data_IF_842724510891
#
_entry.id   IF_842724510891
#
_cell.length_a   1.000
_cell.length_b   1.000
_cell.length_c   1.000
_cell.angle_alpha   90.00
_cell.angle_beta   90.00
_cell.angle_gamma   90.00
#
_symmetry.space_group_name_H-M   'P 1'
#
loop_
_entity.id
_entity.type
_entity.pdbx_description
1 polymer ?
#
# COMPACT_ATOMS: atom_id res chain seq x y z
N UNK A 1 24.09 -16.56 24.96
CA UNK A 1 23.70 -15.70 24.51
C UNK A 1 24.21 -14.56 24.82
N UNK A 2 25.01 -13.50 24.25
CA UNK A 2 25.87 -12.20 24.75
C UNK A 2 24.87 -11.55 25.48
N UNK A 3 25.11 -10.94 26.45
CA UNK A 3 23.97 -10.22 27.66
C UNK A 3 24.29 -8.82 26.45
N UNK A 4 23.68 -8.42 26.01
CA UNK A 4 23.19 -6.92 25.37
C UNK A 4 23.48 -6.17 26.28
N UNK A 5 24.76 -5.21 26.81
CA UNK A 5 24.45 -3.88 28.04
C UNK A 5 23.48 -2.95 27.25
N UNK A 6 23.20 -2.88 26.45
CA UNK A 6 22.00 -2.03 25.20
C UNK A 6 20.80 -2.94 24.52
N UNK A 7 19.69 -2.18 25.11
CA UNK A 7 18.28 -3.34 24.27
C UNK A 7 18.29 -2.99 22.81
N UNK A 8 17.90 -3.87 21.82
CA UNK A 8 18.14 -3.95 20.61
C UNK A 8 16.18 -3.52 19.85
N UNK A 9 16.14 -2.85 19.02
CA UNK A 9 15.20 -2.64 17.96
C UNK A 9 15.65 -2.91 16.57
N UNK A 10 14.66 -4.32 16.30
CA UNK A 10 14.85 -4.96 14.95
C UNK A 10 13.83 -4.76 14.21
N UNK A 11 14.39 -4.43 12.98
CA UNK A 11 13.32 -4.77 11.53
C UNK A 11 13.45 -6.48 10.95
N UNK A 12 12.19 -6.42 10.81
CA UNK A 12 11.89 -8.12 11.02
C UNK A 12 10.85 -8.29 9.72
N UNK A 13 10.48 -7.35 8.69
CA UNK A 13 9.47 -7.67 7.89
C UNK A 13 9.88 -8.67 6.44
N UNK A 14 8.41 -9.39 6.52
CA UNK A 14 8.72 -10.90 5.08
C UNK A 14 7.85 -10.40 4.12
N UNK A 15 7.20 -9.20 3.99
CA UNK A 15 6.53 -8.33 2.77
C UNK A 15 7.25 -7.88 1.90
N UNK A 16 6.89 -6.97 1.04
CA UNK A 16 7.23 -5.99 -0.01
C UNK A 16 8.22 -5.41 0.21
N UNK A 17 9.37 -4.53 -0.64
CA UNK A 17 10.21 -3.75 -0.50
C UNK A 17 9.97 -2.62 0.53
N UNK A 18 9.03 -1.64 0.28
CA UNK A 18 8.42 -0.46 0.88
C UNK A 18 8.16 -0.68 2.15
N UNK A 19 7.46 -1.47 2.50
CA UNK A 19 6.97 -2.30 4.49
C UNK A 19 8.12 -2.34 5.18
N UNK A 20 8.96 -3.64 4.32
CA UNK A 20 10.41 -3.74 4.81
C UNK A 20 11.49 -2.38 4.95
N UNK A 21 11.65 -1.63 3.83
CA UNK A 21 11.94 -0.45 4.45
C UNK A 21 11.53 1.09 4.88
N UNK A 22 9.88 0.59 5.57
CA UNK A 22 9.73 1.64 6.47
C UNK A 22 9.90 0.66 7.63
N UNK A 23 9.53 -0.13 7.75
CA UNK A 23 10.27 -1.04 9.41
C UNK A 23 11.46 -0.76 9.56
N UNK A 24 12.26 -0.76 8.89
CA UNK A 24 13.67 -0.34 8.84
C UNK A 24 14.14 1.01 9.11
N UNK A 25 13.26 2.27 8.40
CA UNK A 25 13.54 3.37 8.97
C UNK A 25 13.37 3.55 10.22
N UNK A 26 11.87 3.00 10.63
CA UNK A 26 11.37 3.38 12.15
C UNK A 26 12.57 2.60 13.40
N UNK A 27 13.09 1.30 12.85
CA UNK A 27 13.84 0.81 13.70
C UNK A 27 15.28 1.93 14.11
N UNK A 28 15.82 1.93 13.18
CA UNK A 28 16.97 3.60 12.98
C UNK A 28 16.33 4.73 13.80
N UNK A 29 15.17 4.91 13.77
CA UNK A 29 14.10 6.14 14.52
C UNK A 29 14.56 5.88 15.94
N UNK A 30 13.82 4.73 16.31
CA UNK A 30 13.30 4.27 17.47
C UNK A 30 14.96 4.19 18.45
N UNK A 31 15.95 3.54 17.68
CA UNK A 31 17.31 3.35 18.16
C UNK A 31 17.81 4.75 18.59
N UNK A 32 17.54 5.52 17.64
CA UNK A 32 18.22 6.91 18.36
C UNK A 32 17.55 8.03 19.40
N UNK A 33 16.00 7.72 19.32
CA UNK A 33 15.32 8.13 20.39
C UNK A 33 15.52 7.56 22.01
N UNK A 34 15.62 6.62 21.90
CA UNK A 34 15.37 5.37 23.07
C UNK A 34 16.92 4.96 22.97
N UNK A 35 18.19 4.73 22.61
CA UNK A 35 19.14 4.93 22.67
C UNK A 35 19.21 3.47 22.58
N UNK A 36 18.81 2.81 21.51
CA UNK A 36 18.74 1.10 21.53
C UNK A 36 19.78 1.32 20.22
N UNK A 37 20.37 -0.29 20.53
CA UNK A 37 20.65 -0.90 19.16
C UNK A 37 19.94 -1.12 18.25
N UNK A 38 20.44 -0.30 16.87
CA UNK A 38 19.67 -1.24 15.52
C UNK A 38 20.64 -1.86 15.11
N UNK A 39 19.21 -3.19 14.44
CA UNK A 39 19.12 -4.10 13.73
C UNK A 39 18.35 -4.65 12.90
N UNK A 40 18.34 -5.45 11.63
CA UNK A 40 18.09 -5.88 10.85
C UNK A 40 17.96 -7.25 10.24
N UNK A 41 17.14 -7.80 10.30
CA UNK A 41 16.79 -9.55 9.42
C UNK A 41 15.88 -9.20 7.50
N UNK A 42 16.97 -9.30 6.75
CA UNK A 42 16.67 -9.63 5.53
C UNK A 42 16.23 -10.61 5.02
N UNK A 43 14.97 -11.31 4.42
CA UNK A 43 14.62 -12.66 3.72
C UNK A 43 14.57 -12.36 2.20
N UNK A 44 15.11 -13.09 1.49
CA UNK A 44 14.66 -13.38 -0.08
C UNK A 44 13.49 -13.57 -0.28
N UNK A 45 13.11 -14.54 0.39
CA UNK A 45 11.61 -15.11 0.32
C UNK A 45 10.24 -15.12 0.72
N UNK A 46 9.37 -14.45 0.61
CA UNK A 46 8.28 -14.26 1.54
C UNK A 46 7.62 -15.59 1.96
N UNK A 47 8.16 -15.93 2.97
CA UNK A 47 7.72 -17.16 3.70
C UNK A 47 6.26 -17.35 4.11
N UNK A 48 5.21 -16.05 4.01
CA UNK A 48 3.60 -16.40 3.92
C UNK A 48 2.71 -17.19 3.14
N UNK A 49 1.80 -17.68 3.52
CA UNK A 49 1.05 -18.81 2.89
C UNK A 49 0.05 -17.66 2.26
N UNK A 50 0.01 -16.47 2.41
CA UNK A 50 -0.88 -15.29 2.11
C UNK A 50 -0.06 -15.00 0.63
N UNK A 51 1.00 -15.39 0.18
CA UNK A 51 1.69 -14.82 -1.40
C UNK A 51 2.00 -15.76 -2.52
N UNK A 52 1.51 -17.01 -2.01
CA UNK A 52 1.73 -18.33 -2.76
C UNK A 52 0.87 -18.13 -3.99
N UNK A 53 0.64 -16.64 -4.66
CA UNK A 53 0.35 -16.70 -5.45
C UNK A 53 0.57 -16.39 -6.76
N UNK A 54 0.47 -17.14 -8.07
CA UNK A 54 1.11 -16.84 -9.17
C UNK A 54 1.36 -15.41 -9.70
N UNK A 55 2.81 -15.43 -10.44
CA UNK A 55 2.76 -14.51 -11.35
C UNK A 55 1.66 -14.32 -12.49
N UNK A 56 1.29 -13.69 -12.78
CA UNK A 56 0.25 -12.99 -13.71
C UNK A 56 1.03 -12.06 -14.58
N UNK A 57 0.69 -12.36 -15.72
CA UNK A 57 1.20 -11.06 -17.06
C UNK A 57 0.45 -9.55 -16.45
N UNK A 58 -0.38 -9.90 -15.84
CA UNK A 58 -1.15 -8.56 -15.45
C UNK A 58 -0.98 -7.22 -15.01
N UNK A 59 -0.23 -7.72 -13.65
CA UNK A 59 0.06 -6.58 -12.74
C UNK A 59 1.55 -7.23 -12.33
N UNK A 60 2.23 -5.89 -11.41
CA UNK A 60 3.70 -6.28 -11.01
C UNK A 60 3.29 -6.71 -9.49
N UNK A 61 3.36 -8.15 -9.24
CA UNK A 61 3.36 -8.68 -7.52
C UNK A 61 5.32 -8.66 -7.47
N UNK A 62 5.09 -8.01 -6.03
CA UNK A 62 7.07 -8.39 -5.49
C UNK A 62 6.47 -9.68 -4.56
N UNK A 63 6.18 -10.65 -4.84
CA UNK A 63 6.94 -12.02 -3.72
C UNK A 63 7.90 -12.28 -3.63
N UNK A 64 9.39 -12.10 -4.28
CA UNK A 64 10.25 -12.73 -4.10
C UNK A 64 11.33 -11.34 -3.88
N UNK A 65 11.96 -10.98 -2.60
CA UNK A 65 12.66 -9.78 -2.40
C UNK A 65 14.13 -9.83 -2.71
N UNK A 66 15.42 -9.39 -3.52
CA UNK A 66 16.24 -9.43 -4.24
C UNK A 66 17.00 -9.38 -2.88
N UNK A 67 18.42 -9.96 -2.84
CA UNK A 67 19.26 -10.30 -1.94
C UNK A 67 20.02 -8.99 -0.79
N UNK A 68 20.14 -8.74 0.19
CA UNK A 68 20.65 -8.25 0.78
C UNK A 68 21.51 -7.50 0.31
N UNK A 69 22.93 -8.34 -0.15
CA UNK A 69 23.72 -7.63 -1.23
C UNK A 69 23.53 -6.84 -2.19
N UNK A 70 22.82 -6.96 -2.74
CA UNK A 70 22.78 -6.34 -4.18
C UNK A 70 21.96 -5.31 -3.55
N UNK A 71 21.21 -4.94 -1.99
CA UNK A 71 20.70 -3.46 -1.79
C UNK A 71 21.29 -2.94 -0.96
N UNK A 72 22.14 -3.50 -0.06
CA UNK A 72 22.90 -2.39 0.80
C UNK A 72 24.86 -2.81 0.64
N UNK A 73 25.45 -2.02 1.18
CA UNK A 73 26.71 -1.85 0.94
C UNK A 73 27.41 -2.82 1.82
N UNK A 74 28.11 -3.66 1.85
CA UNK A 74 28.75 -4.84 3.03
C UNK A 74 28.89 -4.51 4.09
N UNK A 75 29.86 -3.49 4.26
CA UNK A 75 30.01 -2.54 5.70
C UNK A 75 28.18 -2.22 6.39
N UNK A 76 27.02 -1.67 5.63
CA UNK A 76 26.11 -1.59 6.22
C UNK A 76 26.05 -3.13 6.57
N UNK A 77 25.77 -3.90 6.22
CA UNK A 77 25.05 -5.33 6.39
C UNK A 77 25.96 -6.21 7.71
N UNK A 78 27.55 -6.18 7.56
CA UNK A 78 28.35 -6.53 8.78
C UNK A 78 28.26 -6.06 9.88
N UNK A 79 27.73 -4.33 10.05
CA UNK A 79 27.21 -3.72 11.43
C UNK A 79 26.16 -4.21 11.69
N UNK A 80 24.76 -4.15 11.12
CA UNK A 80 23.60 -4.44 11.52
C UNK A 80 22.86 -5.15 11.15
N UNK A 81 23.22 -5.96 10.29
CA UNK A 81 22.43 -7.42 9.91
C UNK A 81 22.35 -8.46 10.65
N UNK A 82 20.88 -9.35 10.87
CA UNK A 82 21.00 -10.28 11.86
C UNK A 82 20.39 -11.52 11.09
N UNK A 83 21.34 -12.65 11.03
CA UNK A 83 20.90 -13.70 10.29
C UNK A 83 19.72 -14.44 10.62
N UNK A 84 18.99 -14.43 12.00
CA UNK A 84 17.76 -14.70 12.48
C UNK A 84 17.64 -13.71 14.08
N UNK A 85 15.75 -13.64 14.41
CA UNK A 85 16.04 -13.67 15.59
C UNK A 85 14.97 -14.52 16.22
N UNK A 86 15.13 -14.39 17.49
CA UNK A 86 14.48 -15.89 18.42
C UNK A 86 13.35 -15.83 18.44
N UNK A 87 12.22 -15.27 17.73
CA UNK A 87 10.92 -15.24 17.88
C UNK A 87 10.69 -15.36 16.37
N UNK A 88 8.78 -16.44 15.79
CA UNK A 88 8.93 -15.80 14.58
C UNK A 88 7.44 -14.76 14.73
N UNK A 89 6.92 -14.08 15.98
CA UNK A 89 5.54 -13.59 16.67
C UNK A 89 5.65 -12.20 16.03
N UNK A 90 5.28 -11.59 15.07
CA UNK A 90 4.69 -10.40 14.48
C UNK A 90 4.32 -9.37 15.72
N UNK A 91 4.63 -8.22 16.54
CA UNK A 91 3.93 -7.86 17.15
C UNK A 91 3.96 -6.52 16.79
N UNK A 92 2.71 -6.01 17.03
CA UNK A 92 2.35 -5.03 16.07
C UNK A 92 2.07 -3.89 17.78
N UNK A 93 2.60 -2.51 17.37
CA UNK A 93 2.45 -1.31 17.88
C UNK A 93 1.19 -0.66 18.56
N UNK A 94 0.29 -1.46 17.29
CA UNK A 94 -0.97 -1.03 17.71
C UNK A 94 -1.58 -0.73 19.14
N UNK A 95 -0.67 -2.11 19.91
CA UNK A 95 -1.65 -2.02 21.34
C UNK A 95 -0.73 -1.07 21.94
N UNK A 96 0.00 -0.44 21.66
CA UNK A 96 0.38 0.59 22.37
C UNK A 96 0.12 2.17 22.02
N UNK A 97 -0.75 2.36 21.17
CA UNK A 97 -1.53 3.47 20.38
C UNK A 97 -2.30 4.41 21.47
N UNK A 98 -1.58 5.74 21.35
CA UNK A 98 -2.15 6.85 22.51
C UNK A 98 -1.45 6.42 23.44
N UNK A 99 0.36 5.69 23.08
CA UNK A 99 0.58 5.74 24.29
C UNK A 99 2.45 7.03 24.25
N UNK A 100 2.98 6.72 25.27
CA UNK A 100 4.64 7.79 24.66
C UNK A 100 5.55 6.44 24.57
N UNK A 101 6.26 6.74 23.36
CA UNK A 101 7.49 5.84 22.45
C UNK A 101 8.10 5.49 24.15
N UNK A 102 8.56 6.05 25.00
CA UNK A 102 8.81 5.74 25.92
C UNK A 102 8.89 4.70 26.74
N UNK A 103 7.66 4.40 26.48
CA UNK A 103 6.83 3.29 27.22
C UNK A 103 8.20 1.85 26.74
N UNK A 104 8.65 1.65 25.58
CA UNK A 104 9.74 0.78 25.22
C UNK A 104 10.77 0.39 25.86
N UNK A 105 11.17 1.46 26.56
CA UNK A 105 12.43 1.51 28.44
C UNK A 105 11.49 0.34 28.77
N UNK A 106 10.44 0.68 29.37
CA UNK A 106 9.90 0.18 30.64
C UNK A 106 8.83 -0.70 30.81
N UNK A 107 8.60 -1.43 29.56
CA UNK A 107 7.75 -2.84 29.98
C UNK A 107 9.02 -3.92 29.94
N UNK A 108 8.21 -5.01 30.31
CA UNK A 108 8.77 -6.13 30.08
C UNK A 108 8.59 -6.63 28.41
N UNK A 109 9.89 -6.92 27.88
CA UNK A 109 9.28 -7.11 26.60
C UNK A 109 9.07 -8.93 26.16
N UNK A 110 8.17 -8.80 25.01
CA UNK A 110 7.70 -9.66 24.30
C UNK A 110 9.53 -10.61 24.19
N UNK A 111 10.40 -9.86 24.10
CA UNK A 111 11.47 -10.87 23.66
C UNK A 111 12.62 -10.36 24.09
N UNK A 112 13.80 -11.52 24.81
CA UNK A 112 14.69 -11.23 25.54
C UNK A 112 15.80 -10.14 24.82
N UNK A 113 15.85 -10.27 23.72
CA UNK A 113 16.85 -9.17 23.46
C UNK A 113 16.09 -7.57 23.06
N UNK A 114 14.67 -7.21 22.93
CA UNK A 114 14.14 -6.19 22.93
C UNK A 114 12.66 -5.75 22.11
N UNK A 115 12.52 -5.54 21.60
CA UNK A 115 11.50 -5.06 20.43
C UNK A 115 11.80 -5.21 18.99
N UNK A 116 10.82 -5.37 18.13
CA UNK A 116 10.64 -5.46 17.13
C UNK A 116 9.92 -4.50 16.42
N UNK A 117 10.54 -3.74 15.39
CA UNK A 117 10.07 -2.67 14.72
C UNK A 117 8.82 -3.07 13.74
N UNK A 118 7.59 -1.69 13.39
CA UNK A 118 6.64 -2.10 12.61
C UNK A 118 6.91 -1.35 11.75
N UNK A 119 6.04 -0.91 10.24
CA UNK A 119 6.27 -0.12 9.09
C UNK A 119 5.25 0.59 9.34
N UNK A 120 4.76 0.95 10.35
CA UNK A 120 3.51 1.98 9.93
C UNK A 120 4.36 3.02 10.41
N UNK A 121 3.67 4.45 10.57
CA UNK A 121 3.53 5.95 10.75
C UNK A 121 3.58 5.89 12.19
N UNK A 122 4.67 6.10 13.21
CA UNK A 122 4.72 5.94 14.50
C UNK A 122 4.22 7.09 15.12
N UNK A 123 3.82 8.29 14.20
CA UNK A 123 3.47 9.41 14.31
C UNK A 123 1.67 9.46 14.66
N UNK A 124 1.00 8.38 14.03
CA UNK A 124 -0.09 7.97 14.53
C UNK A 124 -0.21 7.01 15.33
N UNK A 125 1.01 5.99 16.40
CA UNK A 125 0.43 5.59 16.96
C UNK A 125 1.25 5.43 18.62
N UNK A 126 2.28 6.38 18.89
CA UNK A 126 2.61 7.08 19.69
C UNK A 126 2.63 8.92 19.93
N UNK A 127 1.59 8.58 20.91
CA UNK A 127 1.13 10.58 21.83
C UNK A 127 1.96 11.06 21.05
N UNK A 128 3.48 11.04 21.76
CA UNK A 128 4.80 11.90 21.69
C UNK A 128 5.74 12.05 20.65
N UNK A 129 5.25 11.04 19.36
CA UNK A 129 6.14 11.21 18.15
C UNK A 129 5.37 12.30 17.21
N UNK A 130 6.13 13.07 16.91
CA UNK A 130 5.41 14.54 16.54
C UNK A 130 5.96 14.29 15.11
N UNK A 131 4.99 14.43 14.25
CA UNK A 131 5.29 14.07 12.70
C UNK A 131 5.96 14.74 11.95
N UNK A 132 5.98 16.16 12.16
CA UNK A 132 7.18 17.24 11.40
C UNK A 132 8.79 16.51 11.94
N UNK A 133 8.74 16.30 13.19
CA UNK A 133 10.34 15.79 13.37
C UNK A 133 10.43 14.35 13.30
N UNK A 134 9.72 14.06 13.21
CA UNK A 134 9.67 12.13 12.84
C UNK A 134 9.87 11.96 11.70
N UNK A 135 9.29 12.80 10.65
CA UNK A 135 9.58 12.78 8.84
C UNK A 135 11.24 13.23 9.03
N UNK A 136 11.83 14.29 9.70
CA UNK A 136 12.92 14.73 9.56
C UNK A 136 14.30 13.89 9.99
N UNK A 137 13.82 13.00 11.07
CA UNK A 137 14.52 11.97 11.11
C UNK A 137 14.63 10.72 10.65
N UNK A 138 13.67 10.81 9.81
CA UNK A 138 13.20 9.16 8.93
C UNK A 138 14.45 9.93 7.60
N UNK A 139 14.07 11.05 7.08
CA UNK A 139 15.07 11.38 6.30
C UNK A 139 16.79 11.23 6.32
N UNK A 140 17.34 11.18 7.43
CA UNK A 140 18.56 11.79 8.05
C UNK A 140 18.78 10.03 8.20
N UNK A 141 18.11 9.23 8.76
CA UNK A 141 18.01 8.37 8.45
C UNK A 141 18.26 7.06 7.20
N UNK A 142 17.12 7.70 6.22
CA UNK A 142 17.78 7.78 4.74
C UNK A 142 19.00 7.15 4.30
N UNK A 143 19.38 9.02 4.78
CA UNK A 143 20.57 9.25 4.07
C UNK A 143 21.89 8.64 4.82
N UNK A 144 21.50 7.75 5.85
CA UNK A 144 22.89 7.01 6.52
C UNK A 144 22.58 5.59 6.46
N UNK A 145 21.86 5.12 5.29
CA UNK A 145 21.69 3.80 4.85
C UNK A 145 22.85 3.71 3.75
N UNK A 146 23.70 2.89 3.89
CA UNK A 146 25.10 2.82 3.31
C UNK A 146 24.33 1.65 1.52
N UNK A 147 23.47 1.73 0.53
CA UNK A 147 23.46 1.21 -0.36
C UNK A 147 24.20 0.87 -1.31
N UNK A 148 23.66 -0.19 -1.99
CA UNK A 148 25.12 -0.80 -2.87
C UNK A 148 25.32 0.38 -3.97
N UNK A 149 26.37 -0.14 -4.93
CA UNK A 149 26.54 0.86 -5.87
C UNK A 149 24.90 0.92 -7.05
N UNK A 150 24.42 -0.06 -7.24
CA UNK A 150 23.82 -0.31 -8.14
C UNK A 150 22.60 0.46 -7.71
N UNK A 151 22.34 0.61 -6.45
CA UNK A 151 20.83 1.04 -5.74
C UNK A 151 21.19 2.96 -6.05
N UNK A 152 22.57 3.19 -5.82
CA UNK A 152 22.76 5.02 -5.68
C UNK A 152 22.52 5.15 -7.18
N UNK A 153 22.86 4.35 -8.14
CA UNK A 153 22.89 4.64 -9.48
C UNK A 153 21.57 4.79 -9.71
N UNK A 154 20.67 4.00 -9.34
CA UNK A 154 18.96 3.77 -9.30
C UNK A 154 18.30 5.45 -9.10
N UNK A 155 18.94 5.66 -7.87
CA UNK A 155 18.53 6.82 -7.34
C UNK A 155 19.24 7.98 -7.62
N UNK A 156 20.21 8.10 -8.78
CA UNK A 156 20.71 9.22 -9.21
C UNK A 156 19.87 9.35 -10.55
N UNK A 157 19.33 7.92 -11.57
CA UNK A 157 18.56 8.14 -12.13
C UNK A 157 16.86 8.93 -12.33
N UNK A 158 16.53 8.25 -11.20
CA UNK A 158 14.98 8.74 -10.64
C UNK A 158 15.25 9.95 -10.27
N UNK A 159 16.41 10.66 -9.39
CA UNK A 159 16.51 11.72 -9.75
C UNK A 159 16.48 12.87 -10.87
N UNK A 160 17.31 12.29 -11.73
CA UNK A 160 17.62 13.27 -13.22
C UNK A 160 16.08 13.19 -14.02
N UNK A 161 15.39 12.08 -13.36
CA UNK A 161 13.86 11.88 -14.14
C UNK A 161 13.48 13.22 -13.50
N UNK A 162 13.14 13.32 -12.29
CA UNK A 162 12.32 14.15 -11.50
C UNK A 162 12.75 15.43 -11.63
N UNK A 163 13.89 16.14 -12.70
CA UNK A 163 14.45 17.26 -12.46
C UNK A 163 14.02 17.86 -14.04
N UNK A 164 13.60 16.89 -14.95
CA UNK A 164 12.96 17.15 -15.64
C UNK A 164 11.72 17.80 -15.23
N UNK A 165 11.40 18.25 -14.80
CA UNK A 165 10.14 18.47 -14.38
C UNK A 165 10.32 19.84 -13.87
N UNK A 166 10.64 21.20 -14.52
CA UNK A 166 11.11 22.32 -13.62
C UNK A 166 9.97 22.64 -12.85
N UNK A 167 8.65 22.94 -13.40
CA UNK A 167 8.13 23.11 -11.93
C UNK A 167 7.24 22.36 -10.78
N UNK A 168 7.66 21.52 -10.71
CA UNK A 168 7.73 19.91 -10.38
C UNK A 168 6.71 19.21 -10.67
N UNK A 169 5.92 18.35 -10.02
CA UNK A 169 5.05 16.94 -10.48
C UNK A 169 4.25 17.01 -9.42
N UNK A 170 2.84 16.51 -9.21
CA UNK A 170 2.01 15.83 -8.27
C UNK A 170 2.05 13.96 -8.70
N UNK A 171 2.05 13.40 -7.57
CA UNK A 171 2.09 11.59 -8.08
C UNK A 171 1.10 11.43 -7.32
N UNK A 172 0.23 10.19 -8.03
CA UNK A 172 -0.50 9.56 -7.90
C UNK A 172 -0.21 8.29 -7.44
N UNK A 173 -0.23 7.32 -6.44
CA UNK A 173 0.19 5.94 -6.69
C UNK A 173 -1.54 4.96 -6.40
N UNK A 174 -1.60 4.41 -7.64
CA UNK A 174 -2.97 3.36 -7.52
C UNK A 174 -2.55 1.97 -7.67
N UNK A 175 -2.91 1.41 -6.15
CA UNK A 175 -2.17 0.04 -5.50
C UNK A 175 -3.82 -0.64 -6.26
N UNK A 176 -3.65 -1.27 -7.02
CA UNK A 176 -4.68 -2.13 -7.85
C UNK A 176 -4.40 -3.34 -7.88
N UNK A 177 -3.46 -4.03 -9.06
CA UNK A 177 -2.79 -5.44 -9.12
C UNK A 177 -3.32 -6.50 -8.18
N UNK A 178 -2.74 -7.11 -7.24
CA UNK A 178 -3.29 -8.23 -6.71
C UNK A 178 -4.47 -8.13 -5.73
N UNK A 179 -5.04 -7.18 -5.45
CA UNK A 179 -5.95 -6.57 -4.83
C UNK A 179 -7.44 -6.61 -5.96
N UNK A 180 -7.25 -6.09 -6.82
CA UNK A 180 -8.58 -6.62 -7.56
C UNK A 180 -8.73 -7.43 -8.50
N UNK A 181 -7.50 -8.17 -8.80
CA UNK A 181 -7.34 -8.98 -9.88
C UNK A 181 -7.60 -10.55 -9.21
N UNK A 182 -6.75 -10.72 -7.47
CA UNK A 182 -6.81 -11.78 -7.00
C UNK A 182 -7.98 -11.74 -5.95
N UNK A 183 -8.51 -11.05 -5.91
CA UNK A 183 -10.09 -10.55 -4.83
C UNK A 183 -10.92 -11.66 -5.08
N UNK A 184 -10.32 -12.58 -4.47
CA UNK A 184 -11.18 -14.14 -4.54
C UNK A 184 -12.11 -14.33 -3.08
N UNK A 185 -11.62 -13.40 -1.93
CA UNK A 185 -11.89 -13.79 -0.64
C UNK A 185 -13.41 -13.81 0.25
N UNK A 186 -13.33 -14.69 0.97
CA UNK A 186 -14.43 -14.88 1.89
C UNK A 186 -14.61 -14.36 2.86
N UNK A 187 -13.29 -13.38 3.35
CA UNK A 187 -13.23 -13.22 4.49
C UNK A 187 -13.74 -11.53 5.19
N UNK A 188 -13.84 -11.05 6.16
CA UNK A 188 -13.88 -9.85 6.72
C UNK A 188 -13.12 -9.18 6.57
N UNK A 189 -12.02 -9.74 5.90
CA UNK A 189 -10.17 -9.03 5.78
C UNK A 189 -10.69 -8.23 4.25
N UNK A 190 -11.35 -8.75 3.53
CA UNK A 190 -12.03 -8.08 2.18
C UNK A 190 -12.26 -7.13 2.27
N UNK A 191 -13.14 -6.02 3.50
CA UNK A 191 -13.21 -4.36 3.93
C UNK A 191 -12.34 -3.72 4.25
N UNK A 192 -11.01 -4.19 4.75
CA UNK A 192 -9.63 -3.99 4.78
C UNK A 192 -8.80 -3.98 3.89
N UNK A 193 -9.18 -4.40 2.99
CA UNK A 193 -8.24 -4.79 1.58
C UNK A 193 -8.76 -3.89 0.55
N UNK A 194 -10.18 -4.07 0.25
CA UNK A 194 -10.34 -2.80 -0.55
C UNK A 194 -10.13 -1.49 -0.33
N UNK A 195 -9.89 -0.95 0.85
CA UNK A 195 -9.04 0.18 1.30
C UNK A 195 -8.11 0.57 0.77
N UNK A 196 -7.16 -0.70 0.52
CA UNK A 196 -5.77 -0.74 0.22
C UNK A 196 -5.65 -0.18 -1.44
N UNK A 197 -6.82 -0.81 -2.13
CA UNK A 197 -6.37 -0.26 -3.73
C UNK A 197 -7.47 0.81 -3.57
N UNK A 198 -7.25 1.71 -5.04
CA UNK A 198 -8.18 2.99 -5.28
C UNK A 198 -8.63 2.75 -6.73
N UNK A 199 -10.02 2.90 -6.91
CA UNK A 199 -11.23 2.84 -8.23
C UNK A 199 -10.18 3.99 -9.36
N UNK A 200 -9.83 3.34 -10.37
CA UNK A 200 -9.16 4.27 -11.52
C UNK A 200 -10.31 5.38 -11.97
N UNK A 201 -11.81 4.76 -11.65
CA UNK A 201 -12.94 5.55 -12.07
C UNK A 201 -12.80 7.00 -10.64
N UNK A 202 -12.51 7.10 -9.59
CA UNK A 202 -12.17 7.85 -8.75
C UNK A 202 -11.18 8.94 -9.23
N UNK A 203 -10.21 8.48 -9.28
CA UNK A 203 -8.63 8.91 -9.50
C UNK A 203 -8.83 9.81 -10.96
N UNK A 204 -10.11 9.08 -12.01
CA UNK A 204 -9.90 10.47 -13.48
C UNK A 204 -11.26 11.24 -12.90
N UNK A 205 -11.94 10.94 -11.73
CA UNK A 205 -12.74 12.81 -11.59
C UNK A 205 -11.73 13.16 -10.38
N UNK A 206 -10.97 12.42 -9.74
CA UNK A 206 -9.60 13.69 -8.62
C UNK A 206 -8.77 14.23 -9.75
N UNK A 207 -8.34 13.75 -10.85
CA UNK A 207 -7.61 14.85 -11.71
C UNK A 207 -8.41 15.34 -12.41
N UNK A 208 -9.94 15.62 -12.92
CA UNK A 208 -10.50 16.30 -13.59
C UNK A 208 -11.47 17.50 -12.58
N UNK A 209 -11.24 16.82 -11.55
CA UNK A 209 -11.97 18.15 -10.69
C UNK A 209 -11.24 19.08 -9.88
N UNK A 210 -9.95 18.02 -8.88
CA UNK A 210 -9.14 19.07 -8.47
C UNK A 210 -7.46 19.29 -8.55
N UNK A 211 -7.06 18.16 -9.71
CA UNK A 211 -5.75 18.37 -10.37
C UNK A 211 -5.77 19.12 -12.06
N UNK A 212 -6.91 19.60 -12.73
CA UNK A 212 -6.91 20.36 -13.57
C UNK A 212 -6.20 21.19 -13.93
N UNK A 213 -5.23 21.81 -12.76
CA UNK A 213 -4.60 22.93 -12.96
C UNK A 213 -3.20 22.93 -12.83
N UNK A 214 -2.74 21.29 -12.63
CA UNK A 214 -1.53 20.86 -12.21
C UNK A 214 -0.95 20.33 -14.02
N UNK A 215 0.32 20.66 -14.17
CA UNK A 215 0.65 20.95 -15.41
C UNK A 215 1.31 19.05 -15.58
N UNK A 216 1.77 18.49 -14.27
CA UNK A 216 2.94 17.37 -14.49
C UNK A 216 2.13 16.33 -13.52
N UNK A 217 1.43 15.29 -13.75
CA UNK A 217 1.16 14.34 -13.22
C UNK A 217 1.88 12.99 -13.44
N UNK A 218 2.35 12.61 -11.95
CA UNK A 218 2.77 11.32 -12.52
C UNK A 218 1.82 10.04 -11.79
N UNK A 219 1.51 8.67 -12.85
CA UNK A 219 0.66 7.98 -12.48
C UNK A 219 2.10 6.55 -11.81
N UNK A 220 1.41 6.26 -10.89
CA UNK A 220 2.70 5.21 -10.19
C UNK A 220 1.78 3.79 -9.93
N UNK A 221 1.73 2.59 -10.58
CA UNK A 221 0.59 1.88 -10.78
C UNK A 221 0.98 0.11 -10.50
N UNK A 222 0.64 -0.57 -10.46
CA UNK A 222 0.68 -1.80 -10.38
C UNK A 222 0.00 -2.28 -11.56
N UNK A 223 -1.25 -1.62 -12.18
CA UNK A 223 -1.97 -2.01 -13.21
C UNK A 223 -1.70 -1.20 -14.50
N UNK A 224 -1.02 -1.70 -15.27
CA UNK A 224 -0.16 -0.85 -16.64
C UNK A 224 -1.46 -0.79 -16.89
N UNK A 225 -1.98 -1.48 -17.80
CA UNK A 225 -3.20 -1.38 -18.57
C UNK A 225 -4.52 -0.21 -18.34
N UNK A 226 -4.39 -0.42 -17.48
CA UNK A 226 -5.87 0.39 -16.46
C UNK A 226 -4.99 1.66 -16.82
N UNK A 227 -3.84 2.12 -16.29
CA UNK A 227 -2.97 3.36 -15.95
C UNK A 227 -2.86 4.02 -17.82
N UNK A 228 -2.80 3.16 -18.33
CA UNK A 228 -3.12 3.88 -19.53
C UNK A 228 -3.79 4.59 -20.31
N UNK A 229 -4.98 3.19 -20.05
CA UNK A 229 -6.47 3.68 -20.49
C UNK A 229 -6.80 5.42 -19.45
N UNK A 230 -6.43 5.55 -18.23
CA UNK A 230 -6.60 6.63 -17.82
C UNK A 230 -5.70 7.76 -18.00
N UNK A 231 -4.57 7.75 -18.79
CA UNK A 231 -3.78 8.44 -19.09
C UNK A 231 -4.38 8.83 -20.70
N UNK A 232 -4.50 8.57 -21.07
CA UNK A 232 -5.53 8.59 -22.80
C UNK A 232 -7.04 9.17 -22.33
N UNK A 233 -7.66 8.92 -21.07
CA UNK A 233 -9.13 9.70 -20.99
C UNK A 233 -8.52 11.13 -20.45
N UNK A 234 -7.76 11.29 -20.01
CA UNK A 234 -7.70 12.39 -18.77
C UNK A 234 -6.30 13.75 -19.82
N UNK A 235 -5.65 13.38 -20.69
CA UNK A 235 -5.08 14.55 -21.47
C UNK A 235 -3.31 14.28 -21.00
N UNK A 236 -2.61 14.82 -21.98
CA UNK A 236 -1.39 14.99 -22.39
C UNK A 236 -0.90 15.45 -20.87
N UNK A 237 -1.14 15.53 -19.35
CA UNK A 237 -0.39 16.33 -18.79
C UNK A 237 -0.28 15.30 -18.01
N UNK A 238 -0.69 13.50 -18.30
CA UNK A 238 -0.02 12.34 -16.85
C UNK A 238 0.71 11.99 -17.75
N UNK A 239 2.00 11.18 -17.34
CA UNK A 239 3.03 10.26 -17.46
C UNK A 239 2.82 9.41 -16.48
N UNK A 240 3.45 7.99 -16.74
CA UNK A 240 3.36 6.92 -16.51
C UNK A 240 4.32 6.57 -15.83
N UNK A 241 4.58 5.75 -14.90
CA UNK A 241 6.27 6.24 -14.06
C UNK A 241 7.02 5.10 -15.06
N UNK A 242 6.55 4.19 -15.36
CA UNK A 242 6.66 2.70 -16.55
C UNK A 242 7.32 3.59 -17.75
N UNK A 243 7.10 4.73 -18.37
CA UNK A 243 7.45 5.18 -19.11
C UNK A 243 9.21 6.26 -18.94
N UNK A 244 9.80 5.72 -17.63
CA UNK A 244 10.80 6.75 -17.64
C UNK A 244 11.61 5.22 -17.04
N UNK A 245 11.26 4.09 -17.69
CA UNK A 245 11.66 2.68 -17.42
C UNK A 245 12.28 2.17 -18.82
N UNK A 246 11.48 2.45 -19.70
CA UNK A 246 11.91 1.27 -21.08
C UNK A 246 12.74 0.96 -21.36
N UNK A 247 14.00 1.65 -21.27
CA UNK A 247 15.41 1.03 -22.12
C UNK A 247 15.77 0.00 -20.92
N UNK A 248 15.17 0.16 -19.30
CA UNK A 248 16.08 -0.64 -18.41
C UNK A 248 15.85 -1.86 -18.36
N UNK A 249 16.54 -2.93 -18.33
CA UNK A 249 16.54 -3.93 -17.57
C UNK A 249 16.63 -4.34 -16.30
N UNK A 250 15.35 -3.83 -15.53
CA UNK A 250 15.17 -3.63 -14.05
C UNK A 250 14.62 -4.68 -13.16
N UNK A 251 15.28 -5.53 -12.63
CA UNK A 251 14.80 -6.23 -11.55
C UNK A 251 13.13 -5.61 -11.06
N UNK A 252 12.18 -6.17 -10.26
CA UNK A 252 11.20 -5.76 -10.02
C UNK A 252 11.35 -4.51 -8.61
N UNK A 253 12.18 -5.18 -7.75
CA UNK A 253 12.67 -4.56 -6.57
C UNK A 253 13.48 -3.25 -6.95
N UNK A 254 14.29 -3.35 -8.14
CA UNK A 254 14.89 -2.57 -8.38
C UNK A 254 13.88 -1.28 -8.95
N UNK A 255 13.43 -1.98 -9.97
CA UNK A 255 11.95 -0.60 -10.59
C UNK A 255 10.85 -0.23 -9.26
N UNK A 256 10.83 -0.93 -8.74
CA UNK A 256 10.11 -0.56 -7.17
C UNK A 256 10.93 0.85 -6.75
N UNK A 257 11.90 0.26 -5.96
CA UNK A 257 13.40 1.34 -5.81
C UNK A 257 13.07 2.80 -6.41
N UNK A 258 13.04 2.87 -7.62
CA UNK A 258 13.18 3.74 -8.72
C UNK A 258 11.94 4.48 -8.41
N UNK A 259 10.66 4.06 -8.45
CA UNK A 259 9.66 4.61 -8.81
C UNK A 259 9.00 5.29 -6.93
N UNK A 260 9.85 4.28 -6.21
CA UNK A 260 9.11 5.10 -4.28
C UNK A 260 10.81 6.47 -4.48
N UNK A 261 11.49 5.85 -5.09
CA UNK A 261 12.78 7.51 -5.32
C UNK A 261 12.25 8.95 -5.96
N UNK A 262 11.81 8.24 -7.52
CA UNK A 262 11.03 9.68 -7.50
C UNK A 262 9.72 10.26 -7.48
N UNK A 263 8.85 9.21 -6.75
CA UNK A 263 7.52 9.35 -6.10
C UNK A 263 8.24 10.46 -4.77
N UNK A 264 9.44 9.98 -4.56
CA UNK A 264 9.61 10.89 -3.54
C UNK A 264 9.74 12.20 -3.43
N UNK A 265 10.04 12.53 -4.39
CA UNK A 265 10.64 14.15 -5.08
C UNK A 265 9.09 14.48 -5.44
N UNK A 266 7.78 14.49 -5.78
CA UNK A 266 6.87 15.00 -5.84
C UNK A 266 6.29 16.07 -4.54
N UNK A 267 6.01 16.97 -5.42
CA UNK A 267 4.93 18.14 -4.12
C UNK A 267 3.72 17.45 -3.58
N UNK A 268 3.44 17.08 -4.13
CA UNK A 268 1.91 16.10 -3.19
C UNK A 268 2.04 14.43 -3.99
N UNK A 269 1.97 13.76 -3.30
CA UNK A 269 1.38 12.14 -3.20
C UNK A 269 -0.30 11.81 -2.71
N UNK A 270 -0.85 11.76 -3.79
CA UNK A 270 -2.19 10.76 -3.70
C UNK A 270 -1.52 9.52 -3.56
N UNK A 271 -2.81 9.05 -2.70
CA UNK A 271 -2.32 7.09 -2.27
C UNK A 271 -3.62 6.74 -1.74
N UNK A 272 -4.10 5.80 -1.59
CA UNK A 272 -5.30 4.99 -0.54
C UNK A 272 -4.77 5.03 1.01
N UNK A 273 -3.57 5.47 1.79
CA UNK A 273 -3.08 5.43 2.41
C UNK A 273 -2.70 4.07 3.36
N UNK A 274 -2.94 2.84 2.64
CA UNK A 274 -2.24 1.19 2.95
C UNK A 274 -1.62 0.97 2.64
N UNK A 275 -0.60 1.56 1.74
CA UNK A 275 0.50 0.96 0.82
C UNK A 275 2.10 1.10 1.51
N UNK A 276 2.86 0.28 1.83
CA UNK A 276 3.84 0.82 2.24
C UNK A 276 5.13 1.17 0.85
N UNK A 277 4.80 1.17 -0.18
CA UNK A 277 5.46 2.33 -1.32
C UNK A 277 4.84 2.94 -1.29
N UNK A 278 3.69 3.77 -1.17
CA UNK A 278 3.85 5.10 -0.80
C UNK A 278 4.00 5.87 0.23
N UNK A 279 4.07 5.29 1.28
CA UNK A 279 4.01 5.17 2.57
C UNK A 279 6.03 5.83 3.21
N UNK A 280 6.84 4.75 1.98
CA UNK A 280 8.32 4.84 1.91
C UNK A 280 8.69 6.23 1.21
N UNK A 281 7.60 6.44 0.09
CA UNK A 281 8.04 7.86 -1.03
C UNK A 281 7.64 8.71 0.39
N UNK A 282 6.44 8.99 1.08
CA UNK A 282 6.02 10.08 2.11
C UNK A 282 7.45 10.13 3.27
N UNK A 283 7.80 8.80 3.30
CA UNK A 283 8.89 8.73 4.80
C UNK A 283 10.61 9.67 4.17
N UNK A 284 10.78 9.51 3.21
CA UNK A 284 12.18 9.68 2.49
C UNK A 284 11.63 11.20 2.09
N UNK A 285 10.88 11.60 1.49
CA UNK A 285 10.77 12.71 0.62
C UNK A 285 10.07 14.24 1.95
N UNK A 286 9.70 15.24 0.92
CA UNK A 286 9.24 16.28 1.47
C UNK A 286 7.72 16.13 1.56
N UNK A 287 7.23 15.57 0.86
CA UNK A 287 5.97 15.81 -0.29
C UNK A 287 4.78 15.79 0.53
N UNK A 288 3.68 16.84 0.36
CA UNK A 288 2.24 16.19 1.13
C UNK A 288 1.89 15.24 0.81
N UNK A 289 1.54 14.23 2.01
CA UNK A 289 1.17 13.08 2.04
C UNK A 289 -0.89 13.38 1.93
N UNK A 290 -1.40 12.74 0.99
CA UNK A 290 -2.79 13.15 0.97
C UNK A 290 -3.50 11.89 0.43
N UNK A 291 -4.01 11.27 1.67
CA UNK A 291 -4.82 10.00 1.45
C UNK A 291 -6.06 9.91 1.15
N UNK A 292 -6.47 9.79 -0.14
CA UNK A 292 -7.54 9.68 -0.84
C UNK A 292 -9.20 9.77 0.00
N UNK A 293 -8.60 8.50 0.38
CA UNK A 293 -10.48 8.26 1.47
C UNK A 293 -10.32 8.78 2.74
N UNK A 294 -9.61 9.60 3.11
CA UNK A 294 -9.57 10.63 4.22
C UNK A 294 -9.70 12.65 3.74
N UNK A 295 -9.20 12.65 2.75
CA UNK A 295 -9.20 14.04 2.43
C UNK A 295 -10.50 14.37 1.52
N UNK A 296 -11.27 13.39 0.54
CA UNK A 296 -12.47 13.69 0.21
C UNK A 296 -13.48 13.29 1.26
N UNK A 297 -14.55 13.55 1.09
CA UNK A 297 -16.16 12.93 2.03
C UNK A 297 -16.48 12.04 1.12
N UNK A 298 -17.00 11.16 1.62
CA UNK A 298 -17.83 10.18 1.02
C UNK A 298 -18.44 10.03 0.04
N UNK A 299 -19.41 11.57 0.58
CA UNK A 299 -20.52 11.55 -0.58
C UNK A 299 -19.76 11.89 -2.11
N UNK A 300 -18.48 12.57 -1.83
CA UNK A 300 -17.59 13.15 -3.23
C UNK A 300 -16.61 11.89 -3.79
N UNK A 301 -16.30 10.63 -3.07
CA UNK A 301 -16.05 9.90 -3.68
C UNK A 301 -16.77 9.03 -3.96
N UNK A 302 -17.70 8.55 -3.47
CA UNK A 302 -19.20 8.18 -4.30
C UNK A 302 -19.98 8.52 -6.18
N UNK A 303 -19.88 10.04 -5.94
CA UNK A 303 -20.55 10.74 -6.84
C UNK A 303 -18.94 10.52 -8.01
N UNK A 304 -17.63 10.89 -7.57
CA UNK A 304 -16.49 10.81 -8.29
C UNK A 304 -16.47 9.31 -9.07
N UNK A 305 -16.68 7.94 -8.62
CA UNK A 305 -16.80 6.77 -9.25
C UNK A 305 -18.02 6.95 -9.85
N UNK A 306 -19.49 7.15 -9.42
CA UNK A 306 -20.61 7.15 -10.61
C UNK A 306 -20.17 8.10 -11.90
N UNK A 307 -19.68 9.36 -11.60
CA UNK A 307 -19.59 9.67 -12.76
C UNK A 307 -18.69 9.78 -14.13
N UNK A 308 -17.77 8.51 -14.50
CA UNK A 308 -17.06 7.82 -15.59
C UNK A 308 -16.95 6.47 -14.84
N UNK A 309 -17.99 5.85 -14.66
CA UNK A 309 -18.13 3.95 -14.20
C UNK A 309 -18.18 3.56 -15.66
N UNK A 310 -18.82 4.01 -16.25
CA UNK A 310 -19.16 3.26 -18.06
C UNK A 310 -18.20 4.28 -19.09
N UNK A 311 -17.95 5.17 -18.73
CA UNK A 311 -17.08 6.21 -19.32
C UNK A 311 -15.64 5.37 -19.56
N UNK A 312 -15.03 5.07 -18.55
CA UNK A 312 -13.61 4.64 -18.50
C UNK A 312 -13.69 2.88 -19.10
N UNK A 313 -13.11 2.66 -19.80
CA UNK A 313 -12.99 1.41 -20.73
C UNK A 313 -12.15 0.42 -20.11
N UNK A 314 -12.48 0.29 -18.56
CA UNK A 314 -11.65 -0.53 -17.76
C UNK A 314 -11.70 -2.16 -18.02
N UNK A 315 -11.20 -2.89 -17.22
CA UNK A 315 -11.00 -4.19 -17.45
C UNK A 315 -12.46 -4.63 -16.48
N UNK A 316 -13.01 -5.98 -16.91
CA UNK A 316 -14.04 -6.44 -15.94
C UNK A 316 -14.00 -6.40 -14.79
N UNK A 317 -12.46 -6.64 -14.28
CA UNK A 317 -12.55 -6.50 -12.37
C UNK A 317 -12.52 -5.66 -12.26
N UNK A 318 -12.16 -4.55 -12.94
CA UNK A 318 -11.57 -2.92 -12.46
C UNK A 318 -12.65 -2.29 -12.09
N UNK A 319 -13.78 -2.32 -13.15
CA UNK A 319 -15.49 -1.88 -13.05
C UNK A 319 -16.16 -2.51 -11.52
N UNK A 320 -15.78 -4.03 -11.40
CA UNK A 320 -16.41 -4.72 -10.61
C UNK A 320 -15.73 -4.46 -9.04
N UNK A 321 -14.75 -4.20 -9.25
CA UNK A 321 -14.04 -3.14 -7.86
C UNK A 321 -14.54 -1.58 -7.54
N UNK A 322 -14.90 -1.04 -8.83
CA UNK A 322 -15.63 0.13 -8.98
C UNK A 322 -16.44 0.08 -7.93
N UNK A 323 -17.54 -0.76 -8.45
CA UNK A 323 -19.51 -0.78 -8.28
C UNK A 323 -19.11 -2.03 -6.63
N UNK A 324 -18.03 -2.81 -6.27
CA UNK A 324 -17.84 -2.68 -4.73
C UNK A 324 -17.74 -1.46 -3.61
N UNK A 325 -16.66 -0.54 -4.41
CA UNK A 325 -16.32 0.39 -3.53
C UNK A 325 -17.88 1.42 -3.74
N UNK A 326 -18.40 1.44 -4.37
CA UNK A 326 -20.06 2.43 -4.58
C UNK A 326 -20.74 1.62 -3.38
N UNK A 327 -20.91 0.14 -3.61
CA UNK A 327 -21.34 -0.27 -2.29
C UNK A 327 -21.57 -0.27 -1.04
N UNK A 328 -20.04 -0.23 -0.33
CA UNK A 328 -19.14 -0.27 0.54
C UNK A 328 -19.53 1.62 1.26
N UNK A 329 -19.48 2.43 -0.12
CA UNK A 329 -19.87 3.66 0.30
C UNK A 329 -21.35 4.39 0.44
N UNK A 330 -22.50 3.45 -0.20
CA UNK A 330 -23.52 3.04 -0.34
C UNK A 330 -23.69 2.53 1.58
N UNK A 331 -23.06 1.90 1.98
CA UNK A 331 -23.47 1.16 3.27
C UNK A 331 -23.20 2.41 4.25
N UNK A 332 -21.89 2.75 3.91
CA UNK A 332 -21.13 3.85 5.17
C UNK A 332 -22.37 4.70 4.88
N UNK A 333 -22.65 5.51 3.88
CA UNK A 333 -23.49 7.01 3.99
C UNK A 333 -25.29 6.13 4.45
N UNK A 334 -25.25 4.98 4.38
CA UNK A 334 -26.51 4.44 5.06
C UNK A 334 -27.60 4.67 4.11
N UNK A 335 -27.36 4.34 2.53
CA UNK A 335 -28.36 4.25 1.91
C UNK A 335 -29.29 3.50 1.72
N UNK A 336 -30.53 3.61 0.88
CA UNK A 336 -31.43 2.10 0.85
C UNK A 336 -30.96 0.88 0.59
N UNK A 337 -31.13 0.04 0.82
CA UNK A 337 -30.64 -1.46 0.76
C UNK A 337 -30.63 -1.97 -0.67
N UNK A 338 -32.04 -0.90 -1.07
CA UNK A 338 -32.31 -1.37 -3.21
C UNK A 338 -31.01 -0.96 -3.57
N UNK A 339 -30.51 0.07 -3.07
CA UNK A 339 -29.04 1.04 -3.71
C UNK A 339 -28.14 0.44 -3.82
N UNK A 340 -27.78 0.07 -1.97
CA UNK A 340 -26.83 -1.08 -2.05
C UNK A 340 -26.65 -2.80 -2.82
N UNK A 341 -28.09 -3.09 -3.03
CA UNK A 341 -28.25 -4.12 -3.79
C UNK A 341 -27.90 -4.09 -5.15
N UNK A 342 -28.14 -3.29 -5.57
CA UNK A 342 -28.21 -2.69 -6.98
C UNK A 342 -26.51 -2.54 -7.38
N UNK A 343 -25.77 -2.06 -6.88
CA UNK A 343 -24.45 -2.15 -7.04
C UNK A 343 -23.39 -3.55 -6.64
N UNK A 344 -24.22 -4.64 -5.73
CA UNK A 344 -23.67 -5.96 -5.84
C UNK A 344 -23.80 -6.63 -6.96
N UNK A 345 -24.97 -6.82 -7.20
CA UNK A 345 -26.07 -7.10 -8.96
C UNK A 345 -24.93 -6.29 -10.03
N UNK A 346 -24.75 -5.33 -10.29
CA UNK A 346 -23.68 -4.75 -11.06
C UNK A 346 -22.55 -5.35 -10.88
N UNK A 347 -21.89 -5.41 -9.33
CA UNK A 347 -20.61 -6.07 -9.34
C UNK A 347 -20.39 -7.25 -10.01
N UNK A 348 -21.13 -8.35 -9.56
CA UNK A 348 -21.49 -9.42 -9.35
C UNK A 348 -21.55 -9.76 -11.10
N UNK A 349 -22.31 -8.83 -12.12
CA UNK A 349 -22.47 -8.77 -13.46
C UNK A 349 -21.49 -8.93 -14.24
N UNK A 350 -20.31 -7.92 -13.81
CA UNK A 350 -18.74 -8.00 -14.32
C UNK A 350 -17.85 -8.99 -13.75
N UNK A 351 -17.37 -9.23 -12.75
CA UNK A 351 -17.21 -10.60 -11.61
C UNK A 351 -17.90 -11.34 -11.40
N UNK A 352 -18.31 -12.55 -11.66
CA UNK A 352 -19.40 -13.63 -11.30
C UNK A 352 -18.77 -14.59 -10.40
N UNK A 353 -17.15 -14.20 -10.89
CA UNK A 353 -15.80 -15.43 -10.25
C UNK A 353 -15.60 -14.91 -8.36
N UNK A 354 -16.02 -13.60 -8.12
CA UNK A 354 -15.42 -12.54 -6.93
C UNK A 354 -17.07 -13.07 -6.07
N UNK A 355 -17.02 -13.89 -5.30
CA UNK A 355 -17.98 -14.44 -4.39
C UNK A 355 -18.50 -13.36 -3.43
N UNK A 356 -17.60 -12.12 -3.07
CA UNK A 356 -17.91 -11.22 -1.97
C UNK A 356 -19.13 -10.69 -2.81
N UNK A 357 -19.63 -10.45 -3.83
CA UNK A 357 -21.10 -9.85 -4.16
C UNK A 357 -22.04 -10.45 -3.64
N UNK A 358 -21.75 -11.56 -3.97
CA UNK A 358 -22.74 -12.73 -3.26
C UNK A 358 -23.18 -12.79 -2.15
N UNK A 359 -22.12 -13.05 -1.32
CA UNK A 359 -21.96 -13.36 0.38
C UNK A 359 -22.61 -11.54 0.91
N UNK A 360 -22.18 -10.85 0.35
CA UNK A 360 -22.31 -9.23 0.49
C UNK A 360 -24.18 -9.12 0.22
N UNK A 361 -24.84 -9.55 -0.64
CA UNK A 361 -26.04 -9.89 -1.01
C UNK A 361 -26.72 -10.66 0.11
N UNK A 362 -26.22 -11.73 0.59
CA UNK A 362 -27.15 -12.54 1.46
C UNK A 362 -26.82 -11.67 3.06
N UNK A 363 -25.91 -11.52 3.27
CA UNK A 363 -25.54 -10.01 4.74
C UNK A 363 -26.68 -9.08 4.76
N UNK A 364 -27.21 -8.32 3.66
CA UNK A 364 -28.50 -7.81 2.96
C UNK A 364 -29.50 -8.51 3.62
N UNK A 365 -29.83 -9.78 2.93
CA UNK A 365 -31.10 -10.04 2.87
C UNK A 365 -31.30 -10.52 4.84
N UNK A 366 -30.24 -11.57 5.36
CA UNK A 366 -30.36 -11.65 6.67
C UNK A 366 -30.39 -10.36 7.68
N UNK A 367 -30.06 -9.14 7.18
CA UNK A 367 -30.28 -7.55 7.49
C UNK A 367 -31.48 -7.71 7.88
N UNK A 368 -32.07 -7.67 6.67
CA UNK A 368 -33.88 -7.46 6.33
C UNK A 368 -34.88 -8.88 6.66
N UNK A 369 -34.18 -9.92 7.53
CA UNK A 369 -34.91 -10.71 7.93
C UNK A 369 -35.45 -11.68 6.78
N UNK A 370 -34.98 -11.75 5.12
CA UNK A 370 -35.68 -12.31 4.19
C UNK A 370 -34.92 -13.42 4.33
N UNK A 371 -35.03 -14.32 5.09
CA UNK A 371 -34.25 -15.74 5.16
C UNK A 371 -34.30 -16.44 3.71
N UNK A 372 -36.01 -16.62 3.31
CA UNK A 372 -36.41 -17.40 1.81
C UNK A 372 -34.90 -16.85 0.72
N UNK A 373 -34.92 -15.64 0.97
CA UNK A 373 -33.83 -15.18 -0.41
C UNK A 373 -32.51 -15.21 -0.04
N UNK A 374 -31.83 -15.87 0.99
CA UNK A 374 -30.75 -15.62 1.67
C UNK A 374 -30.62 -17.03 1.55
N UNK A 375 -31.40 -17.86 1.84
CA UNK A 375 -31.83 -19.20 1.24
C UNK A 375 -31.54 -20.14 -0.42
N UNK A 376 -31.88 -19.52 -0.40
CA UNK A 376 -32.42 -19.27 -1.83
C UNK A 376 -30.65 -19.40 -2.46
N UNK A 377 -30.11 -17.98 -2.22
CA UNK A 377 -28.90 -17.77 -3.00
C UNK A 377 -28.19 -18.78 -2.25
N UNK A 378 -27.72 -19.35 -1.26
CA UNK A 378 -26.90 -19.94 -0.65
C UNK A 378 -27.37 -21.66 -1.00
N UNK A 379 -28.51 -22.06 -1.32
CA UNK A 379 -29.40 -23.09 -2.54
C UNK A 379 -28.09 -23.46 -3.65
N UNK A 380 -28.50 -22.06 -4.65
CA UNK A 380 -27.64 -22.28 -5.78
C UNK A 380 -26.47 -22.14 -6.01
N UNK A 381 -25.70 -21.31 -4.88
CA UNK A 381 -24.26 -21.94 -4.59
C UNK A 381 -23.89 -23.17 -4.74
N UNK A 382 -24.19 -23.93 -3.43
CA UNK A 382 -23.57 -25.36 -3.06
C UNK A 382 -24.76 -25.94 -3.97
N UNK A 383 -25.45 -25.98 -5.06
CA UNK A 383 -25.57 -26.88 -5.99
C UNK A 383 -24.75 -26.84 -7.06
N UNK A 384 -24.31 -25.68 -7.40
CA UNK A 384 -23.18 -25.36 -8.19
C UNK A 384 -22.15 -25.63 -8.21
N UNK A 385 -21.54 -26.55 -6.56
CA UNK A 385 -20.32 -26.62 -6.46
C UNK A 385 -19.44 -25.26 -6.87
N UNK A 386 -20.00 -24.17 -6.52
CA UNK A 386 -19.09 -23.04 -6.48
C UNK A 386 -18.29 -22.42 -5.50
N UNK A 387 -18.43 -23.58 -4.42
CA UNK A 387 -17.26 -22.92 -2.88
C UNK A 387 -15.88 -23.22 -2.97
#
# INVERSE_FOLDING_TARGET
>A
MKKYKRKLIISNRDDGFGERMCSLLNAMYISKILNFHFGFVWKNKVDSLLYQYKKTDRYLCCNDCIDKEEIFHSDFIKKFHYDTIPSSIIHSFFKMKGKSIYILKNKPYEYSFGHQSCQEDLSTIFSDVKERQYRKLLRKSWNEIQFSLNFRHIMLEAEKVAKMFEKGFVAIHIRSGDIVFEFKGYSRWLMFSAYKAVSFNLIASVIKYKLNYIENIIIFSDDTDSSKILKKYCDNKIFLAEEFLCDKHLSNDERSFFEIILMSKAQEIYHSGNSGFSRLACFIGVSRSICIYKYFSKIQQYNFILDNIDELRLSRQQKAYSYFMLFIFAREMKLSKKKQMFFLEKGYEEDKNNKVFILSQIEIYFSLCDYEKANQIIKEIVYKNEF
#
